data_IF_152007282248
#
_entry.id   IF_152007282248
#
_cell.length_a   1.000
_cell.length_b   1.000
_cell.length_c   1.000
_cell.angle_alpha   90.00
_cell.angle_beta   90.00
_cell.angle_gamma   90.00
#
_symmetry.space_group_name_H-M   'P 1'
#
loop_
_entity.id
_entity.type
_entity.pdbx_description
1 polymer ?
#
# COMPACT_ATOMS: atom_id res chain seq x y z
N UNK A 1 25.83 23.09 9.04
CA UNK A 1 26.01 21.72 8.89
C UNK A 1 24.64 20.98 8.53
N UNK A 2 23.42 21.56 8.38
CA UNK A 2 22.25 21.37 7.75
C UNK A 2 21.95 20.92 6.57
N UNK A 3 22.88 20.99 5.66
CA UNK A 3 22.88 20.61 4.08
C UNK A 3 23.24 19.24 3.83
N UNK A 4 23.93 18.88 4.69
CA UNK A 4 24.79 17.59 4.20
C UNK A 4 23.61 16.65 4.43
N UNK A 5 22.93 16.45 5.49
CA UNK A 5 21.87 15.11 6.35
C UNK A 5 20.85 15.58 5.04
N UNK A 6 20.56 16.45 4.71
CA UNK A 6 19.15 16.28 3.36
C UNK A 6 19.44 15.90 1.97
N UNK A 7 21.43 15.93 2.07
CA UNK A 7 21.84 15.30 0.70
C UNK A 7 21.94 13.66 1.10
N UNK A 8 22.67 13.74 2.39
CA UNK A 8 22.47 11.93 2.41
C UNK A 8 21.07 11.45 2.52
N UNK A 9 19.99 12.05 2.83
CA UNK A 9 18.85 11.59 2.58
C UNK A 9 18.15 11.39 1.65
N UNK A 10 18.25 12.42 0.79
CA UNK A 10 18.26 11.97 -1.04
C UNK A 10 18.99 10.95 -1.62
N UNK A 11 20.18 11.07 -1.68
CA UNK A 11 20.73 9.43 -1.66
C UNK A 11 20.16 8.63 -1.56
N UNK A 12 19.61 8.34 -0.04
CA UNK A 12 18.75 7.10 0.39
C UNK A 12 17.90 6.76 0.04
N UNK A 13 16.69 7.95 -0.46
CA UNK A 13 15.95 7.83 -1.21
C UNK A 13 15.74 7.46 -2.82
N UNK A 14 17.03 7.89 -3.30
CA UNK A 14 17.06 7.76 -4.94
C UNK A 14 17.41 6.11 -4.93
N UNK A 15 18.23 6.16 -3.87
CA UNK A 15 18.99 3.95 -4.21
C UNK A 15 17.55 3.34 -3.73
N UNK A 16 16.98 3.95 -2.66
CA UNK A 16 15.29 2.88 -2.69
C UNK A 16 14.63 2.84 -3.60
N UNK A 17 14.33 3.60 -4.43
CA UNK A 17 13.68 3.68 -5.26
C UNK A 17 13.89 3.04 -6.45
N UNK A 18 15.39 3.23 -6.60
CA UNK A 18 16.05 2.39 -7.60
C UNK A 18 15.72 0.72 -7.87
N UNK A 19 15.75 0.24 -6.25
CA UNK A 19 15.79 -1.19 -6.25
C UNK A 19 14.91 -1.28 -6.38
N UNK A 20 13.07 -0.74 -5.98
CA UNK A 20 11.98 -0.75 -6.04
C UNK A 20 11.51 -1.00 -7.39
N UNK A 21 11.81 -0.09 -8.11
CA UNK A 21 11.89 0.09 -9.55
C UNK A 21 12.44 -1.27 -10.65
N UNK A 22 13.53 -1.80 -9.90
CA UNK A 22 13.85 -2.80 -10.99
C UNK A 22 13.54 -3.95 -10.81
N UNK A 23 12.70 -4.17 -9.17
CA UNK A 23 11.88 -4.88 -8.89
C UNK A 23 10.42 -5.10 -9.80
N UNK A 24 9.93 -3.81 -9.85
CA UNK A 24 8.98 -4.11 -10.52
C UNK A 24 8.81 -3.91 -12.24
N UNK A 25 10.22 -3.98 -12.50
CA UNK A 25 11.16 -4.04 -14.17
C UNK A 25 10.78 -5.25 -14.36
N UNK A 26 10.92 -6.30 -13.36
CA UNK A 26 10.87 -8.43 -13.05
C UNK A 26 12.25 -8.37 -12.82
N UNK A 27 12.93 -7.68 -12.55
CA UNK A 27 14.51 -7.91 -12.35
C UNK A 27 14.28 -8.95 -10.75
N UNK A 28 15.32 -9.86 -10.24
CA UNK A 28 15.04 -11.09 -9.65
C UNK A 28 15.37 -10.10 -8.33
N UNK A 29 15.35 -10.59 -6.82
CA UNK A 29 15.60 -10.18 -6.00
C UNK A 29 17.83 -10.34 -5.59
N UNK A 30 18.13 -11.51 -6.73
CA UNK A 30 19.67 -11.96 -7.15
C UNK A 30 20.49 -10.87 -7.59
N UNK A 31 19.80 -10.67 -8.52
CA UNK A 31 20.13 -9.94 -9.77
C UNK A 31 20.55 -8.56 -9.34
N UNK A 32 19.45 -7.86 -8.45
CA UNK A 32 19.52 -6.35 -8.09
C UNK A 32 20.39 -6.41 -6.58
N UNK A 33 20.69 -7.38 -6.28
CA UNK A 33 21.54 -7.63 -4.69
C UNK A 33 22.99 -7.85 -5.10
N UNK A 34 23.11 -8.22 -6.41
CA UNK A 34 24.53 -8.14 -6.91
C UNK A 34 24.73 -6.57 -7.55
N UNK A 35 23.54 -5.91 -8.40
CA UNK A 35 24.70 -4.70 -8.40
C UNK A 35 24.18 -3.84 -7.43
N UNK A 36 23.51 -3.88 -6.27
CA UNK A 36 23.63 -2.83 -5.28
C UNK A 36 25.22 -3.26 -4.21
N UNK A 37 25.25 -4.38 -4.46
CA UNK A 37 26.12 -5.19 -3.49
C UNK A 37 25.96 -5.39 -1.85
N UNK A 38 24.20 -5.58 -2.16
CA UNK A 38 24.21 -6.02 -1.17
C UNK A 38 23.36 -7.27 -0.67
N UNK A 39 22.95 -8.02 0.34
CA UNK A 39 22.61 -9.58 -0.02
C UNK A 39 20.99 -9.28 -0.46
N UNK A 40 20.18 -10.56 -0.86
CA UNK A 40 19.22 -10.36 -1.73
C UNK A 40 17.70 -10.42 -0.08
N UNK A 41 18.58 -10.81 0.95
CA UNK A 41 17.54 -10.76 2.11
C UNK A 41 17.48 -8.97 2.86
N UNK A 42 18.09 -8.53 1.93
CA UNK A 42 18.21 -6.63 2.49
C UNK A 42 17.18 -6.09 1.13
N UNK A 43 17.69 -6.37 -0.13
CA UNK A 43 16.85 -6.26 -1.27
C UNK A 43 15.31 -6.83 -0.92
N UNK A 44 15.19 -7.95 -0.64
CA UNK A 44 13.75 -8.24 0.22
C UNK A 44 13.12 -7.13 1.02
N UNK A 45 13.67 -6.87 1.81
CA UNK A 45 12.97 -6.25 2.90
C UNK A 45 13.25 -4.49 2.07
N UNK A 46 14.06 -4.30 1.64
CA UNK A 46 13.49 -3.10 1.03
C UNK A 46 12.24 -2.83 0.46
N UNK A 47 12.32 -3.85 -0.52
CA UNK A 47 10.47 -3.97 -1.34
C UNK A 47 9.70 -4.09 -0.48
N UNK A 48 9.78 -5.14 0.41
CA UNK A 48 8.56 -4.90 1.11
C UNK A 48 8.05 -4.01 2.20
N UNK A 49 9.23 -2.89 2.30
CA UNK A 49 8.91 -1.95 3.14
C UNK A 49 8.45 -0.63 2.27
N UNK A 50 9.20 -0.52 1.19
CA UNK A 50 8.58 0.30 0.11
C UNK A 50 8.27 -0.08 -0.94
N UNK A 51 7.88 -1.03 -1.79
CA UNK A 51 7.41 -1.57 -2.76
C UNK A 51 5.72 -1.99 -2.85
N UNK A 52 5.21 -1.81 -1.76
CA UNK A 52 3.72 -1.41 -1.67
C UNK A 52 3.77 -0.19 -2.49
N UNK A 53 2.36 0.00 -2.95
CA UNK A 53 1.61 1.11 -3.56
C UNK A 53 0.88 1.43 -2.56
N UNK A 54 1.90 2.36 -1.37
CA UNK A 54 0.99 3.12 -0.50
C UNK A 54 0.62 4.22 -1.94
N UNK A 55 -0.90 4.00 -2.14
CA UNK A 55 -1.47 5.31 -2.25
C UNK A 55 -0.85 5.93 -1.47
N UNK A 56 -0.57 6.92 -2.25
CA UNK A 56 0.03 8.29 -1.75
C UNK A 56 -1.08 9.09 -1.23
N UNK A 57 -1.62 8.50 -0.29
CA UNK A 57 -2.37 9.53 0.68
C UNK A 57 -2.08 10.31 1.61
N UNK A 58 -1.45 10.97 0.92
CA UNK A 58 -1.90 12.90 1.38
C UNK A 58 -3.42 12.85 1.38
N UNK A 59 -4.16 11.82 2.26
CA UNK A 59 -5.62 12.45 2.41
C UNK A 59 -5.78 13.08 2.10
N UNK A 60 -6.72 13.96 1.61
CA UNK A 60 -7.26 15.18 1.26
C UNK A 60 -8.33 15.13 2.00
N UNK A 61 -8.58 15.80 3.04
CA UNK A 61 -10.29 15.95 3.62
C UNK A 61 -11.32 15.63 2.93
N UNK A 62 -11.05 15.82 1.46
CA UNK A 62 -12.09 15.31 0.77
C UNK A 62 -12.41 13.69 0.49
N UNK A 63 -11.57 12.99 0.89
CA UNK A 63 -12.01 11.51 0.55
C UNK A 63 -12.35 10.98 1.28
N UNK A 64 -12.13 11.33 2.86
CA UNK A 64 -12.90 10.77 3.91
C UNK A 64 -14.43 10.98 3.68
N UNK A 65 -14.70 12.44 3.75
CA UNK A 65 -15.83 12.29 3.38
C UNK A 65 -16.67 12.21 2.65
N UNK A 66 -16.26 11.80 1.41
CA UNK A 66 -16.64 11.03 0.04
C UNK A 66 -17.22 9.26 1.02
N UNK A 67 -16.40 8.85 2.02
CA UNK A 67 -16.91 7.11 2.30
C UNK A 67 -17.89 7.14 3.13
N UNK A 68 -18.37 8.40 3.91
CA UNK A 68 -19.24 8.43 5.11
C UNK A 68 -20.18 8.59 4.59
N UNK A 69 -20.50 9.18 3.39
CA UNK A 69 -21.71 9.71 2.71
C UNK A 69 -22.25 8.83 1.58
N UNK A 70 -21.60 7.93 1.40
CA UNK A 70 -21.96 6.31 0.85
C UNK A 70 -22.80 5.48 1.53
N UNK A 71 -22.73 5.03 2.75
CA UNK A 71 -23.01 4.30 3.85
C UNK A 71 -24.52 4.87 4.61
N UNK A 72 -25.14 5.70 3.92
CA UNK A 72 -26.18 6.66 4.33
C UNK A 72 -27.84 6.11 3.37
N UNK A 73 -27.80 5.18 2.45
CA UNK A 73 -28.72 4.85 2.19
C UNK A 73 -28.60 3.73 1.05
N UNK A 74 -29.32 2.89 1.34
CA UNK A 74 -29.93 1.31 0.94
C UNK A 74 -29.93 0.15 2.25
N UNK A 75 -31.01 1.03 3.06
CA UNK A 75 -31.47 -0.63 3.98
C UNK A 75 -32.74 -0.03 3.99
N UNK A 76 -33.42 -0.09 2.98
CA UNK A 76 -35.59 -0.30 3.64
C UNK A 76 -35.84 -0.95 2.80
N UNK A 77 -36.85 -1.70 3.43
CA UNK A 77 -37.90 -2.21 2.28
C UNK A 77 -37.66 -4.09 2.40
N UNK A 78 -38.73 -5.08 3.36
CA UNK A 78 -39.31 -6.07 2.85
C UNK A 78 -38.41 -7.26 3.25
N UNK A 79 -38.85 -8.59 3.95
CA UNK A 79 -39.45 -9.10 3.96
C UNK A 79 -40.13 -10.12 5.28
N UNK A 80 -41.24 -9.39 5.10
CA UNK A 80 -42.39 -10.11 5.71
C UNK A 80 -43.02 -11.38 5.06
N UNK A 81 -42.48 -12.54 5.09
CA UNK A 81 -42.99 -13.79 4.92
C UNK A 81 -42.47 -14.96 5.69
N UNK A 82 -43.53 -15.54 6.65
CA UNK A 82 -44.01 -16.72 6.70
C UNK A 82 -43.25 -17.89 6.98
N UNK A 83 -43.11 -18.97 8.29
CA UNK A 83 -43.35 -20.48 8.53
C UNK A 83 -42.71 -20.87 9.46
N UNK A 84 -43.78 -20.62 10.32
CA UNK A 84 -43.86 -21.97 11.32
C UNK A 84 -45.03 -22.49 12.26
N UNK A 85 -46.02 -22.92 11.33
CA UNK A 85 -46.34 -24.18 11.43
C UNK A 85 -46.42 -25.43 13.76
N UNK A 86 -47.84 -25.02 13.59
CA UNK A 86 -48.20 -25.55 14.74
C UNK A 86 -49.53 -26.57 14.33
N UNK A 87 -49.91 -27.98 13.77
CA UNK A 87 -51.28 -28.98 13.62
C UNK A 87 -50.69 -29.82 14.71
N UNK A 88 -51.83 -30.19 15.08
CA UNK A 88 -52.49 -31.35 16.22
C UNK A 88 -52.29 -30.74 17.39
#
# INVERSE_FOLDING_TARGET
MRRSARARARANEAYIHSIVKARQSGATFAVIARAANVSSQAVQEIVRRHGAPQQSGRATVTDIERARHSHARGESDDRDSERTAAAD
#
